data_IF_510348317049
#
_entry.id   IF_510348317049
#
_cell.length_a   1.000
_cell.length_b   1.000
_cell.length_c   1.000
_cell.angle_alpha   90.00
_cell.angle_beta   90.00
_cell.angle_gamma   90.00
#
_symmetry.space_group_name_H-M   'P 1'
#
loop_
_entity.id
_entity.type
_entity.pdbx_description
1 polymer ?
#
# COMPACT_ATOMS: atom_id res chain seq x y z
N UNK A 1 -1.23 -24.87 -0.63
CA UNK A 1 -1.19 -23.60 -0.96
C UNK A 1 -0.39 -22.87 0.59
N UNK A 2 0.42 -22.54 1.25
CA UNK A 2 0.14 -22.08 2.53
C UNK A 2 -0.21 -20.46 2.43
N UNK A 3 -0.78 -20.17 3.64
CA UNK A 3 -1.48 -19.16 3.74
C UNK A 3 -0.38 -17.91 3.81
N UNK A 4 -0.90 -16.99 2.85
CA UNK A 4 0.17 -15.68 3.14
C UNK A 4 0.47 -15.19 4.57
N UNK A 5 1.60 -14.98 4.87
CA UNK A 5 1.15 -14.09 6.45
C UNK A 5 1.11 -12.94 6.57
N UNK A 6 0.89 -12.34 7.51
CA UNK A 6 0.01 -10.62 7.22
C UNK A 6 1.28 -9.77 6.99
N UNK A 7 2.60 -9.99 7.16
CA UNK A 7 3.23 -9.22 6.32
C UNK A 7 3.66 -9.40 4.95
N UNK A 8 3.76 -10.48 4.37
CA UNK A 8 3.30 -10.94 3.11
C UNK A 8 2.23 -10.23 2.22
N UNK A 9 1.06 -10.19 2.74
CA UNK A 9 -0.07 -9.36 2.43
C UNK A 9 0.05 -8.05 2.51
N UNK A 10 0.69 -7.43 3.46
CA UNK A 10 1.08 -6.13 3.44
C UNK A 10 1.82 -5.66 2.22
N UNK A 11 3.00 -6.67 1.93
CA UNK A 11 3.91 -6.48 0.69
C UNK A 11 3.24 -6.44 -0.48
N UNK A 12 2.01 -7.35 -0.88
CA UNK A 12 1.58 -7.23 -1.87
C UNK A 12 0.47 -6.09 -2.37
N UNK A 13 -0.47 -5.65 -1.25
CA UNK A 13 -1.30 -4.75 -0.86
C UNK A 13 -1.06 -3.56 -0.81
N UNK A 14 -0.09 -2.92 -0.38
CA UNK A 14 0.51 -1.87 -0.22
C UNK A 14 1.02 -1.37 -1.25
N UNK A 15 1.62 -2.33 -2.57
CA UNK A 15 2.32 -1.65 -3.71
C UNK A 15 1.53 -0.86 -4.36
N UNK A 16 -0.07 -1.20 -4.61
CA UNK A 16 -0.71 -0.11 -5.25
C UNK A 16 -0.81 1.22 -4.72
N UNK A 17 -0.20 1.40 -3.55
CA UNK A 17 -0.15 2.82 -3.12
C UNK A 17 0.46 4.06 -3.86
N UNK A 18 1.54 3.46 -4.41
CA UNK A 18 2.11 3.74 -5.31
C UNK A 18 1.66 4.78 -6.33
N UNK A 19 0.92 4.49 -6.61
CA UNK A 19 -0.37 4.59 -8.34
C UNK A 19 -1.11 5.84 -7.69
N UNK A 20 -1.08 6.09 -6.28
CA UNK A 20 -2.32 6.55 -5.75
C UNK A 20 -1.74 8.60 -5.41
N UNK A 21 -2.67 9.66 -6.35
CA UNK A 21 -2.24 10.61 -6.15
C UNK A 21 -2.26 11.36 -4.91
N UNK A 22 -3.06 10.52 -4.04
CA UNK A 22 -3.00 11.31 -2.86
C UNK A 22 -1.65 11.40 -1.56
N UNK A 23 -0.90 10.73 -2.01
CA UNK A 23 0.15 10.06 -1.46
C UNK A 23 1.60 11.04 -1.52
N UNK A 24 1.49 12.03 -0.70
CA UNK A 24 2.84 12.92 -0.82
C UNK A 24 4.06 11.85 -0.44
N UNK A 25 5.06 11.81 -1.24
CA UNK A 25 6.00 11.28 -1.09
C UNK A 25 7.31 11.70 -0.28
N UNK A 26 6.81 13.09 0.51
CA UNK A 26 7.30 13.65 1.69
C UNK A 26 8.30 13.10 2.64
N UNK A 27 9.21 11.93 2.32
CA UNK A 27 9.51 10.96 3.26
C UNK A 27 10.29 9.67 3.19
N UNK A 28 9.89 9.46 1.24
CA UNK A 28 10.13 8.06 0.95
C UNK A 28 12.04 7.98 0.91
N UNK A 29 12.60 7.37 0.74
CA UNK A 29 14.17 7.26 0.40
C UNK A 29 14.10 7.79 -0.99
N UNK A 30 15.84 8.22 -1.08
CA UNK A 30 16.19 8.81 -2.29
C UNK A 30 15.85 7.76 -3.43
N UNK A 31 14.96 8.10 -4.76
CA UNK A 31 14.58 7.44 -5.72
C UNK A 31 15.92 6.77 -6.24
N UNK A 32 15.54 5.57 -5.84
CA UNK A 32 16.69 4.43 -7.14
C UNK A 32 16.43 3.59 -8.14
N UNK A 33 15.61 4.30 -8.80
CA UNK A 33 14.77 4.10 -10.20
C UNK A 33 15.98 3.19 -11.39
N UNK A 34 17.29 3.53 -10.66
CA UNK A 34 18.68 3.17 -11.80
C UNK A 34 18.73 1.29 -11.71
N UNK A 35 18.49 0.77 -10.92
CA UNK A 35 18.60 -0.38 -10.72
C UNK A 35 17.01 -1.31 -10.91
N UNK A 36 16.14 -0.94 -10.89
CA UNK A 36 14.94 -1.52 -10.43
C UNK A 36 14.31 -1.19 -12.61
N UNK A 37 14.25 -0.27 -13.05
CA UNK A 37 13.72 0.56 -14.02
C UNK A 37 11.75 0.47 -13.90
N UNK A 38 11.42 0.84 -12.24
CA UNK A 38 10.01 1.11 -12.47
C UNK A 38 10.27 2.84 -11.95
N UNK A 39 8.32 2.63 -12.47
CA UNK A 39 8.05 4.17 -12.46
C UNK A 39 7.44 4.08 -10.38
N UNK A 40 8.24 4.78 -9.85
CA UNK A 40 7.51 5.32 -8.23
C UNK A 40 8.65 4.45 -7.58
N UNK A 41 9.01 5.00 -6.42
CA UNK A 41 10.23 4.91 -5.35
C UNK A 41 9.51 4.73 -3.54
N UNK A 42 8.17 5.11 -3.72
CA UNK A 42 7.53 4.41 -2.14
C UNK A 42 7.29 2.97 -2.03
N UNK A 43 8.89 2.06 -1.73
CA UNK A 43 8.81 0.83 -1.44
C UNK A 43 8.01 1.43 0.20
N UNK A 44 7.11 0.86 1.22
CA UNK A 44 6.50 1.11 2.21
C UNK A 44 5.62 0.24 2.60
N UNK A 45 5.07 0.12 3.92
CA UNK A 45 4.37 -0.77 4.12
C UNK A 45 3.03 -0.54 4.75
N UNK A 46 2.38 0.32 3.58
CA UNK A 46 1.33 1.13 2.95
C UNK A 46 1.56 2.64 4.22
N UNK A 47 2.51 2.94 4.07
CA UNK A 47 2.61 4.12 5.06
C UNK A 47 2.50 5.50 3.93
N UNK A 48 1.49 6.35 4.18
CA UNK A 48 1.35 7.70 3.20
C UNK A 48 1.32 8.44 3.98
N UNK A 49 2.10 9.52 3.31
CA UNK A 49 1.64 10.97 4.07
C UNK A 49 0.37 11.91 3.15
N UNK A 50 -0.31 12.78 4.11
CA UNK A 50 -1.51 13.45 3.25
C UNK A 50 -0.82 14.94 4.10
N UNK A 51 -2.09 15.56 3.86
CA UNK A 51 -1.72 17.66 4.18
C UNK A 51 -3.03 17.21 4.50
N UNK A 52 -3.09 18.03 6.26
CA UNK A 52 -4.69 18.52 6.61
C UNK A 52 -4.51 19.96 5.95
N UNK A 53 -5.93 20.87 5.95
CA UNK A 53 -6.52 22.03 5.83
C UNK A 53 -5.36 22.99 6.36
N UNK A 54 -4.26 22.53 7.47
CA UNK A 54 -4.16 23.44 8.29
C UNK A 54 -3.08 23.47 8.05
N UNK A 55 -2.45 22.71 7.16
CA UNK A 55 -0.83 22.27 6.38
C UNK A 55 -0.30 21.28 7.56
N UNK A 56 -0.55 20.92 8.14
CA UNK A 56 0.01 19.50 9.11
C UNK A 56 0.15 18.63 8.11
N UNK A 57 1.06 17.82 8.47
CA UNK A 57 1.62 16.56 7.91
C UNK A 57 0.76 15.32 8.55
N UNK A 58 0.31 14.19 8.16
CA UNK A 58 -0.49 13.00 9.09
C UNK A 58 0.00 12.09 8.44
N UNK A 59 0.52 11.16 8.73
CA UNK A 59 0.71 9.76 8.17
C UNK A 59 -0.29 8.87 8.41
N UNK A 60 -0.77 8.27 6.78
CA UNK A 60 -2.13 7.28 6.77
C UNK A 60 -1.57 5.78 6.56
N UNK A 61 -2.53 5.07 6.89
CA UNK A 61 -2.09 3.60 6.69
C UNK A 61 -3.18 3.44 5.42
N UNK A 62 -2.58 3.56 3.99
CA UNK A 62 -3.10 3.24 2.95
C UNK A 62 -2.75 1.92 2.16
N UNK A 63 -3.90 0.88 2.18
CA UNK A 63 -3.56 -0.65 1.81
C UNK A 63 -4.72 -0.86 0.89
N UNK A 64 -4.67 -1.77 -0.10
CA UNK A 64 -5.99 -2.52 -0.10
C UNK A 64 -6.77 -3.92 0.74
N UNK A 65 -7.99 -3.95 1.19
CA UNK A 65 -8.51 -5.15 1.90
C UNK A 65 -7.94 -5.79 0.64
N UNK A 66 -8.21 -5.73 -0.66
CA UNK A 66 -7.98 -6.69 -1.56
C UNK A 66 -7.37 -6.83 -2.58
N UNK A 67 -6.65 -7.41 -3.54
CA UNK A 67 -6.78 -7.37 -5.10
C UNK A 67 -7.18 -7.92 -6.17
N UNK A 68 -8.02 -8.55 -5.55
CA UNK A 68 -8.66 -9.61 -6.63
C UNK A 68 -9.78 -8.45 -7.21
N UNK A 69 -9.77 -8.34 -8.57
CA UNK A 69 -10.96 -7.64 -8.89
C UNK A 69 -11.48 -8.40 -9.83
N UNK A 70 -12.84 -8.04 -10.44
CA UNK A 70 -13.62 -8.47 -11.37
C UNK A 70 -13.61 -7.92 -12.83
N UNK A 71 -13.30 -6.49 -12.62
CA UNK A 71 -13.36 -5.86 -14.01
C UNK A 71 -11.89 -6.24 -14.20
N UNK A 72 -11.83 -6.05 -16.17
CA UNK A 72 -10.80 -5.96 -16.47
C UNK A 72 -10.39 -4.34 -17.29
N UNK A 73 -9.94 -3.70 -16.62
CA UNK A 73 -9.46 -2.17 -17.24
C UNK A 73 -8.21 -2.18 -17.78
N UNK A 74 -8.32 -1.33 -18.63
CA UNK A 74 -6.68 -1.81 -19.68
C UNK A 74 -6.04 -0.98 -18.63
N UNK A 75 -6.36 -0.46 -17.88
CA UNK A 75 -4.88 0.40 -16.93
C UNK A 75 -4.38 0.32 -15.83
N UNK A 76 -5.32 -0.78 -15.57
CA UNK A 76 -4.89 -1.31 -13.53
C UNK A 76 -4.66 -2.46 -14.05
N UNK A 77 -3.26 -2.43 -13.20
CA UNK A 77 -2.30 -3.86 -12.85
C UNK A 77 -3.30 -5.21 -11.92
N UNK A 78 -4.01 -4.77 -11.09
CA UNK A 78 -5.06 -5.05 -10.31
C UNK A 78 -6.55 -5.93 -11.32
N UNK A 79 -6.58 -5.59 -12.76
CA UNK A 79 -7.47 -6.77 -13.67
C UNK A 79 -7.73 -7.85 -13.59
N UNK A 80 -8.77 -8.74 -13.71
CA UNK A 80 -8.82 -9.69 -13.89
C UNK A 80 -8.66 -10.72 -14.67
N UNK A 81 -7.75 -10.04 -15.83
CA UNK A 81 -7.06 -10.88 -16.53
C UNK A 81 -5.52 -10.93 -16.47
N UNK A 82 -4.73 -10.02 -15.47
CA UNK A 82 -3.52 -9.90 -15.16
C UNK A 82 -2.85 -11.40 -13.91
N UNK A 83 -1.89 -11.50 -14.89
CA UNK A 83 -1.30 -12.85 -13.93
C UNK A 83 0.06 -11.67 -12.77
N UNK A 84 -0.62 -11.66 -11.73
CA UNK A 84 -0.06 -10.74 -10.61
C UNK A 84 -0.34 -11.39 -9.49
N UNK A 85 0.32 -11.66 -8.11
CA UNK A 85 0.17 -12.70 -7.08
C UNK A 85 -0.89 -11.70 -6.05
N UNK A 86 -1.65 -12.47 -6.03
CA UNK A 86 -3.20 -11.72 -4.95
C UNK A 86 -3.10 -12.34 -3.87
N UNK A 87 -3.92 -11.21 -3.11
CA UNK A 87 -3.68 -11.36 -1.10
C UNK A 87 -5.12 -10.78 -0.81
N UNK A 88 -5.47 -11.10 0.08
CA UNK A 88 -6.92 -10.80 0.71
C UNK A 88 -6.72 -10.56 2.36
N UNK A 89 -6.84 -9.40 3.09
CA UNK A 89 -6.80 -9.79 4.90
C UNK A 89 -7.95 -10.11 5.12
N UNK A 90 -7.67 -10.57 5.83
CA UNK A 90 -9.39 -10.75 6.73
C UNK A 90 -9.13 -9.35 7.54
N UNK A 91 -10.60 -9.19 8.21
CA UNK A 91 -10.96 -8.27 9.07
C UNK A 91 -10.28 -7.50 10.00
N UNK A 92 -10.10 -9.64 11.31
CA UNK A 92 -9.25 -8.90 12.21
C UNK A 92 -7.87 -8.61 12.23
N UNK A 93 -7.48 -9.26 10.92
CA UNK A 93 -6.15 -9.03 10.49
C UNK A 93 -5.62 -7.12 10.38
N UNK A 94 -6.56 -6.87 9.45
CA UNK A 94 -6.66 -5.30 9.13
C UNK A 94 -6.60 -4.46 10.57
N UNK A 95 -7.62 -4.51 11.55
CA UNK A 95 -8.05 -4.13 12.54
C UNK A 95 -7.10 -4.31 13.47
N UNK A 96 -6.32 -5.52 13.49
CA UNK A 96 -5.15 -5.25 14.13
C UNK A 96 -4.13 -4.72 13.75
N UNK A 97 -3.64 -4.87 12.50
CA UNK A 97 -2.64 -3.97 11.78
C UNK A 97 -2.54 -2.80 12.15
N UNK A 98 -4.03 -1.78 11.95
CA UNK A 98 -4.34 -0.81 12.23
C UNK A 98 -3.82 0.15 13.55
N UNK A 99 -4.21 -0.92 14.45
CA UNK A 99 -4.24 -0.69 15.98
C UNK A 99 -2.35 -0.78 16.11
N UNK A 100 -2.06 -1.89 15.86
CA UNK A 100 -0.61 -1.52 16.16
C UNK A 100 0.32 -0.44 15.61
N UNK A 101 -0.18 -0.03 14.50
CA UNK A 101 0.34 0.71 14.00
C UNK A 101 0.17 2.42 14.68
N UNK A 102 -1.30 2.30 14.74
CA UNK A 102 -1.66 3.47 16.06
C UNK A 102 -0.97 4.03 17.22
N UNK A 103 -1.13 2.57 17.84
CA UNK A 103 -0.40 2.75 19.14
C UNK A 103 0.98 2.81 19.91
N UNK A 104 1.68 2.30 17.93
CA UNK A 104 2.76 2.99 17.96
C UNK A 104 3.21 4.36 17.62
N UNK A 105 2.27 5.20 17.01
CA UNK A 105 2.51 6.79 16.67
C UNK A 105 2.77 6.76 15.37
N UNK A 106 2.90 5.48 14.37
CA UNK A 106 3.22 4.89 12.91
C UNK A 106 2.37 5.58 11.80
N UNK A 107 0.77 6.01 12.54
CA UNK A 107 -0.37 6.73 11.36
C UNK A 107 -1.38 7.06 12.64
N UNK A 108 -1.84 8.35 12.07
CA UNK A 108 -2.31 9.07 13.36
C UNK A 108 -4.21 8.95 12.87
#
# INVERSE_FOLDING_TARGET
>A
MSALTVREKLAVLSDAAKYDASCASSGAAKKDSLESGGIGSTEGMGICHSYAPDGRCISLLKILLTNFCIYDCSYCINRSSSNVRRARFGIDEVVKLTMDFYRRNYIE
#
